data_IF_411651059633
#
_entry.id   IF_411651059633
#
_cell.length_a   1.000
_cell.length_b   1.000
_cell.length_c   1.000
_cell.angle_alpha   90.00
_cell.angle_beta   90.00
_cell.angle_gamma   90.00
#
_symmetry.space_group_name_H-M   'P 1'
#
loop_
_entity.id
_entity.type
_entity.pdbx_description
1 polymer ?
#
# COMPACT_ATOMS: atom_id res chain seq x y z
N UNK A 1 -31.21 -20.79 -13.67
CA UNK A 1 -29.47 -21.44 -13.02
C UNK A 1 -30.52 -22.94 -12.49
N UNK A 2 -30.16 -23.82 -12.26
CA UNK A 2 -30.80 -25.26 -11.30
C UNK A 2 -29.30 -25.42 -9.97
N UNK A 3 -29.47 -23.88 -9.18
CA UNK A 3 -28.46 -23.88 -8.25
C UNK A 3 -29.65 -24.72 -6.75
N UNK A 4 -28.67 -25.06 -5.76
CA UNK A 4 -29.72 -25.80 -4.47
C UNK A 4 -30.74 -24.73 -4.09
N UNK A 5 -31.77 -25.66 -3.91
CA UNK A 5 -33.06 -25.13 -3.67
C UNK A 5 -32.89 -23.94 -1.89
N UNK A 6 -32.00 -24.89 -1.14
CA UNK A 6 -31.25 -24.48 0.20
C UNK A 6 -30.06 -23.40 -0.13
N UNK A 7 -28.80 -23.80 0.86
CA UNK A 7 -27.62 -23.17 0.97
C UNK A 7 -26.88 -24.03 0.31
N UNK A 8 -25.70 -23.59 0.03
CA UNK A 8 -24.75 -24.35 -0.98
C UNK A 8 -24.27 -25.42 0.00
N UNK A 9 -23.32 -24.32 1.42
CA UNK A 9 -22.75 -25.52 2.80
C UNK A 9 -23.43 -24.66 3.59
N UNK A 10 -23.92 -26.09 4.49
CA UNK A 10 -24.43 -25.90 5.85
C UNK A 10 -23.99 -26.15 6.62
N UNK A 11 -23.34 -25.59 7.89
CA UNK A 11 -23.00 -25.97 8.79
C UNK A 11 -23.80 -25.87 10.26
N UNK A 12 -24.22 -26.61 11.08
CA UNK A 12 -24.84 -26.61 12.59
C UNK A 12 -24.36 -27.38 13.51
N UNK A 13 -24.08 -26.46 14.43
CA UNK A 13 -23.12 -26.67 15.19
C UNK A 13 -22.21 -27.61 15.18
N UNK A 14 -21.09 -27.36 14.46
CA UNK A 14 -19.55 -27.39 14.69
C UNK A 14 -18.69 -26.66 14.84
N UNK A 15 -17.76 -27.48 14.97
CA UNK A 15 -16.65 -26.49 15.53
C UNK A 15 -15.50 -27.03 14.98
N UNK A 16 -14.39 -26.10 14.54
CA UNK A 16 -13.16 -25.56 13.97
C UNK A 16 -13.37 -26.66 12.48
N UNK A 17 -14.27 -25.96 11.75
CA UNK A 17 -14.59 -26.89 10.20
C UNK A 17 -13.76 -25.06 9.31
N UNK A 18 -13.14 -26.26 8.47
CA UNK A 18 -12.81 -25.41 7.33
C UNK A 18 -13.55 -25.69 6.12
N UNK A 19 -13.66 -24.83 5.52
CA UNK A 19 -14.14 -24.57 3.89
C UNK A 19 -13.20 -24.09 2.99
N UNK A 20 -12.35 -24.66 2.00
CA UNK A 20 -11.72 -24.14 1.50
C UNK A 20 -10.49 -24.67 2.10
N UNK A 21 -9.08 -23.95 1.43
CA UNK A 21 -7.90 -24.04 2.37
C UNK A 21 -7.10 -23.39 1.71
N UNK A 22 -5.83 -23.23 2.85
CA UNK A 22 -4.96 -22.26 2.49
C UNK A 22 -4.42 -22.27 1.01
N UNK A 23 -4.05 -23.09 0.49
CA UNK A 23 -3.75 -22.97 -0.91
C UNK A 23 -5.16 -23.28 -2.14
N UNK A 24 -4.51 -22.68 -3.56
CA UNK A 24 -5.98 -22.18 -4.33
C UNK A 24 -6.51 -23.36 -4.73
N UNK A 25 -5.89 -24.61 -4.56
CA UNK A 25 -6.40 -25.82 -4.94
C UNK A 25 -7.46 -26.83 -4.42
N UNK A 26 -7.18 -26.33 -2.65
CA UNK A 26 -8.46 -26.57 -1.95
C UNK A 26 -9.24 -25.21 -1.88
N UNK A 27 -9.88 -24.37 -3.26
CA UNK A 27 -10.92 -23.59 -2.96
C UNK A 27 -12.46 -24.81 -3.63
N UNK A 28 -13.03 -23.93 -3.02
CA UNK A 28 -14.49 -24.35 -3.61
C UNK A 28 -15.32 -22.98 -4.87
N UNK A 29 -16.09 -23.60 -5.49
CA UNK A 29 -16.54 -23.15 -6.61
C UNK A 29 -18.14 -23.09 -5.93
N UNK A 30 -19.05 -22.41 -5.04
CA UNK A 30 -20.32 -22.11 -4.54
C UNK A 30 -21.07 -20.83 -4.95
N UNK A 31 -22.06 -21.67 -5.98
CA UNK A 31 -22.78 -20.45 -6.74
C UNK A 31 -24.03 -20.92 -7.14
N UNK A 32 -24.89 -19.66 -7.06
CA UNK A 32 -26.44 -20.31 -7.91
C UNK A 32 -27.52 -20.41 -6.96
N UNK A 33 -27.15 -20.57 -5.44
CA UNK A 33 -27.83 -21.10 -4.32
C UNK A 33 -29.34 -20.34 -4.07
N UNK A 34 -30.48 -20.67 -4.32
CA UNK A 34 -31.21 -19.78 -3.72
C UNK A 34 -31.74 -19.02 -2.58
N UNK A 35 -30.84 -19.50 -1.75
CA UNK A 35 -30.78 -19.20 -0.22
C UNK A 35 -29.21 -18.45 0.07
N UNK A 36 -28.18 -18.97 0.62
CA UNK A 36 -27.28 -18.72 1.04
C UNK A 36 -26.40 -19.80 0.17
N UNK A 37 -24.81 -18.84 -0.10
CA UNK A 37 -24.05 -19.83 -0.91
C UNK A 37 -23.06 -20.37 0.22
N UNK A 38 -22.93 -19.84 1.32
CA UNK A 38 -22.30 -20.74 2.77
C UNK A 38 -23.54 -20.40 4.04
N UNK A 39 -24.14 -21.24 4.93
CA UNK A 39 -25.04 -21.00 5.85
C UNK A 39 -24.13 -21.85 7.25
N UNK A 40 -23.59 -20.93 8.50
CA UNK A 40 -23.30 -20.91 9.41
C UNK A 40 -23.61 -20.74 10.68
N UNK A 41 -24.42 -21.75 11.37
CA UNK A 41 -25.58 -22.04 12.36
C UNK A 41 -24.88 -22.37 13.75
N UNK A 42 -24.39 -21.23 14.70
CA UNK A 42 -24.26 -22.14 15.96
C UNK A 42 -22.67 -22.54 15.69
N UNK A 43 -21.72 -22.06 14.44
CA UNK A 43 -20.53 -22.66 14.59
C UNK A 43 -19.41 -22.26 14.54
N UNK A 44 -18.21 -22.43 13.94
CA UNK A 44 -16.69 -21.79 14.91
C UNK A 44 -16.07 -22.10 13.44
N UNK A 45 -15.43 -21.22 12.60
CA UNK A 45 -15.54 -22.23 11.02
C UNK A 45 -14.06 -21.09 10.58
N UNK A 46 -13.66 -21.58 9.31
CA UNK A 46 -12.45 -20.66 8.38
C UNK A 46 -12.97 -20.61 7.36
N UNK A 47 -13.17 -19.83 6.59
CA UNK A 47 -13.79 -20.20 4.94
C UNK A 47 -13.01 -19.30 4.13
N UNK A 48 -12.08 -19.87 3.42
CA UNK A 48 -10.93 -19.43 2.79
C UNK A 48 -10.77 -19.81 1.47
N UNK A 49 -10.34 -19.27 0.58
CA UNK A 49 -9.62 -19.39 -1.18
C UNK A 49 -11.21 -20.18 -1.83
N UNK A 50 -12.25 -19.37 -1.01
CA UNK A 50 -13.40 -19.73 -2.16
C UNK A 50 -13.87 -18.87 -3.03
N UNK A 51 -14.27 -19.07 -4.34
CA UNK A 51 -15.51 -18.68 -5.18
C UNK A 51 -17.04 -18.42 -4.80
N UNK A 52 -17.55 -17.66 -4.02
CA UNK A 52 -18.82 -17.18 -3.44
C UNK A 52 -19.81 -16.50 -4.29
N UNK A 53 -20.64 -16.79 -5.54
CA UNK A 53 -21.13 -16.40 -6.74
C UNK A 53 -22.43 -16.71 -6.65
N UNK A 54 -23.46 -15.85 -7.01
CA UNK A 54 -24.57 -15.89 -7.43
C UNK A 54 -25.57 -16.10 -6.56
N UNK A 55 -25.38 -15.90 -5.16
CA UNK A 55 -26.33 -16.21 -4.41
C UNK A 55 -27.45 -15.17 -3.85
N UNK A 56 -28.19 -15.78 -2.98
CA UNK A 56 -29.04 -14.70 -2.31
C UNK A 56 -28.66 -13.63 -1.08
N UNK A 57 -27.97 -14.71 -0.55
CA UNK A 57 -26.04 -14.23 0.12
C UNK A 57 -25.59 -15.19 0.20
N UNK A 58 -24.34 -14.24 0.11
CA UNK A 58 -23.11 -15.11 -0.24
C UNK A 58 -22.44 -16.06 1.16
N UNK A 59 -22.67 -15.08 2.41
CA UNK A 59 -22.19 -15.84 3.85
C UNK A 59 -22.93 -15.47 5.13
N UNK A 60 -23.84 -16.57 5.21
CA UNK A 60 -24.55 -15.98 6.25
C UNK A 60 -24.27 -16.89 7.85
N UNK A 61 -24.16 -15.83 8.84
CA UNK A 61 -23.85 -16.14 10.37
C UNK A 61 -24.99 -15.68 11.30
N UNK A 62 -25.42 -16.89 11.84
CA UNK A 62 -26.43 -17.13 12.43
C UNK A 62 -25.58 -17.61 13.74
N UNK A 63 -25.44 -17.30 14.71
CA UNK A 63 -24.48 -17.55 15.89
C UNK A 63 -22.77 -18.32 15.94
N UNK A 64 -22.54 -18.27 16.69
CA UNK A 64 -20.87 -18.51 16.33
C UNK A 64 -20.04 -17.48 16.27
N UNK A 65 -18.85 -18.31 15.36
CA UNK A 65 -17.54 -17.44 14.99
C UNK A 65 -16.93 -17.86 13.53
N UNK A 66 -17.63 -16.91 12.49
CA UNK A 66 -16.55 -16.94 11.37
C UNK A 66 -15.48 -16.38 11.30
N UNK A 67 -14.39 -17.16 10.84
CA UNK A 67 -13.29 -15.96 9.78
C UNK A 67 -13.30 -16.16 8.06
N UNK A 68 -13.86 -15.11 7.49
CA UNK A 68 -13.63 -15.27 6.05
C UNK A 68 -12.07 -14.81 5.48
N UNK A 69 -11.12 -15.28 5.22
CA UNK A 69 -9.97 -15.04 4.59
C UNK A 69 -9.66 -15.21 2.99
N UNK A 70 -9.69 -13.72 1.90
CA UNK A 70 -9.29 -14.26 0.72
C UNK A 70 -10.16 -15.08 -0.19
N UNK A 71 -11.66 -14.87 0.07
CA UNK A 71 -12.69 -15.66 -0.58
C UNK A 71 -12.75 -14.26 -1.72
N UNK A 72 -13.49 -14.58 -3.12
CA UNK A 72 -13.84 -13.84 -3.94
C UNK A 72 -15.66 -13.89 -3.85
N UNK A 73 -15.98 -13.19 -3.37
CA UNK A 73 -17.54 -12.80 -3.78
C UNK A 73 -18.16 -12.24 -4.42
N UNK A 74 -18.67 -12.37 -5.56
CA UNK A 74 -19.23 -11.68 -6.60
C UNK A 74 -20.38 -12.07 -7.27
N UNK A 75 -21.40 -11.15 -7.56
CA UNK A 75 -22.59 -11.08 -7.56
C UNK A 75 -23.72 -11.66 -6.69
N UNK A 76 -23.51 -11.86 -5.41
CA UNK A 76 -24.51 -11.81 -4.45
C UNK A 76 -25.35 -11.24 -4.25
N UNK A 77 -26.87 -11.00 -3.60
CA UNK A 77 -27.51 -10.20 -3.67
C UNK A 77 -26.75 -9.23 -2.15
N UNK A 78 -26.65 -10.24 -1.35
CA UNK A 78 -25.94 -9.60 -0.15
C UNK A 78 -24.78 -10.69 0.15
N UNK A 79 -23.91 -9.67 0.52
CA UNK A 79 -22.57 -10.73 0.77
C UNK A 79 -22.27 -11.30 2.00
N UNK A 80 -22.26 -10.41 3.16
CA UNK A 80 -22.55 -11.01 4.38
C UNK A 80 -24.14 -10.77 4.76
N UNK A 81 -24.12 -11.95 5.74
CA UNK A 81 -25.54 -11.54 6.62
C UNK A 81 -25.28 -12.15 8.03
N UNK A 82 -25.48 -11.13 8.97
CA UNK A 82 -25.15 -11.52 10.28
C UNK A 82 -26.41 -11.62 11.58
N UNK A 83 -27.15 -12.74 11.63
CA UNK A 83 -28.06 -12.62 12.23
C UNK A 83 -27.74 -12.77 13.93
N UNK A 84 -26.85 -13.47 13.90
CA UNK A 84 -25.94 -13.64 15.61
C UNK A 84 -24.89 -13.73 15.50
N UNK A 85 -24.29 -13.85 16.41
CA UNK A 85 -22.35 -14.15 16.39
C UNK A 85 -21.28 -13.30 16.14
N UNK A 86 -20.96 -13.66 15.60
CA UNK A 86 -19.13 -12.77 15.12
C UNK A 86 -19.08 -13.41 13.18
N UNK A 87 -18.22 -12.24 12.82
CA UNK A 87 -17.99 -12.91 11.00
C UNK A 87 -16.86 -11.56 11.22
N UNK A 88 -15.95 -12.06 11.31
CA UNK A 88 -14.26 -11.54 10.85
C UNK A 88 -14.11 -11.70 9.18
N UNK A 89 -13.56 -10.39 8.06
CA UNK A 89 -13.28 -11.02 7.19
C UNK A 89 -12.17 -10.05 6.76
N UNK A 90 -10.92 -10.99 5.92
CA UNK A 90 -9.98 -10.06 6.26
C UNK A 90 -9.54 -10.83 4.68
N UNK A 91 -8.72 -9.96 3.41
CA UNK A 91 -8.27 -10.10 2.12
C UNK A 91 -9.38 -10.34 1.03
N UNK A 92 -11.19 -10.39 1.30
CA UNK A 92 -11.82 -11.04 0.71
C UNK A 92 -11.89 -9.82 -0.93
N UNK A 93 -11.89 -10.42 -1.95
CA UNK A 93 -12.74 -10.33 -3.19
C UNK A 93 -13.37 -9.53 -3.16
N UNK A 94 -14.75 -8.75 -3.01
CA UNK A 94 -16.07 -8.07 -3.00
C UNK A 94 -16.04 -7.45 -4.35
N UNK A 95 -17.11 -8.15 -4.80
CA UNK A 95 -17.71 -7.31 -6.48
C UNK A 95 -19.33 -7.65 -6.86
N UNK A 96 -19.65 -6.40 -7.11
CA UNK A 96 -20.95 -6.45 -8.23
C UNK A 96 -22.54 -7.23 -6.54
N UNK A 97 -22.22 -6.61 -5.68
CA UNK A 97 -23.39 -7.20 -5.09
C UNK A 97 -24.27 -5.69 -4.72
N UNK A 98 -25.70 -6.22 -4.30
CA UNK A 98 -26.74 -5.56 -3.50
C UNK A 98 -26.57 -4.56 -2.25
N UNK A 99 -26.15 -5.34 -1.10
CA UNK A 99 -26.08 -5.02 0.31
C UNK A 99 -24.80 -5.93 0.60
N UNK A 100 -23.59 -5.15 1.05
CA UNK A 100 -22.39 -5.23 1.81
C UNK A 100 -22.66 -6.34 2.97
N UNK A 101 -23.30 -5.69 3.91
CA UNK A 101 -23.41 -6.30 4.88
C UNK A 101 -24.61 -6.59 5.35
N UNK A 102 -25.66 -7.40 5.92
CA UNK A 102 -26.99 -7.13 6.61
C UNK A 102 -26.48 -8.23 7.88
N UNK A 103 -26.48 -6.66 9.21
CA UNK A 103 -26.41 -7.52 10.48
C UNK A 103 -27.94 -7.45 11.16
N UNK A 104 -28.55 -7.83 11.46
CA UNK A 104 -29.65 -8.31 12.76
C UNK A 104 -29.50 -8.09 14.14
N UNK A 105 -28.29 -8.93 14.70
CA UNK A 105 -27.96 -9.47 15.96
C UNK A 105 -26.58 -9.83 16.62
N UNK A 106 -25.93 -9.75 15.52
CA UNK A 106 -24.29 -9.58 15.84
C UNK A 106 -23.21 -9.06 14.93
N UNK A 107 -21.90 -9.62 15.19
CA UNK A 107 -20.98 -8.10 14.71
C UNK A 107 -20.23 -8.27 13.45
N UNK A 108 -19.97 -7.72 12.67
CA UNK A 108 -18.74 -7.67 11.45
C UNK A 108 -17.32 -6.96 12.10
N UNK A 109 -16.28 -7.94 11.73
CA UNK A 109 -14.87 -7.30 11.57
C UNK A 109 -14.49 -7.02 10.42
N UNK A 110 -14.46 -6.34 9.26
CA UNK A 110 -14.40 -6.71 7.99
C UNK A 110 -13.18 -5.50 7.32
N UNK A 111 -12.50 -5.17 8.55
CA UNK A 111 -11.71 -3.96 8.23
C UNK A 111 -10.97 -4.12 6.88
N UNK A 112 -10.49 -5.04 6.15
CA UNK A 112 -9.16 -5.15 5.72
C UNK A 112 -9.96 -6.30 4.26
N UNK A 113 -11.43 -5.68 3.64
CA UNK A 113 -11.87 -6.21 2.48
C UNK A 113 -11.92 -5.35 1.15
N UNK A 114 -11.53 -5.86 0.04
CA UNK A 114 -11.68 -4.77 -0.79
C UNK A 114 -13.19 -5.15 -1.19
N UNK A 115 -13.74 -3.69 -1.23
CA UNK A 115 -15.20 -3.88 -1.88
C UNK A 115 -15.28 -3.40 -3.32
N UNK A 116 -14.71 -3.63 -4.07
CA UNK A 116 -14.77 -3.21 -5.26
C UNK A 116 -14.19 -1.69 -5.79
N UNK A 117 -14.41 -1.27 -7.27
CA UNK A 117 -13.97 -0.39 -7.34
C UNK A 117 -15.35 0.88 -7.53
N UNK A 118 -15.28 1.21 -5.58
CA UNK A 118 -16.60 1.90 -5.53
C UNK A 118 -16.26 3.62 -5.34
N UNK A 119 -16.93 4.66 -5.91
CA UNK A 119 -16.66 6.60 -6.15
C UNK A 119 -16.77 6.70 -4.78
N UNK A 120 -16.56 6.55 -3.72
CA UNK A 120 -16.83 7.08 -2.02
C UNK A 120 -17.33 7.38 -0.99
N UNK A 121 -18.37 6.22 -0.87
CA UNK A 121 -19.48 6.08 -0.11
C UNK A 121 -19.37 4.51 0.63
N UNK A 122 -19.67 4.15 1.39
CA UNK A 122 -19.83 2.99 2.18
C UNK A 122 -20.75 2.42 1.71
N UNK A 123 -20.40 1.20 1.19
CA UNK A 123 -21.79 0.05 0.34
C UNK A 123 -22.77 0.35 1.63
N UNK A 124 -23.80 0.03 0.95
CA UNK A 124 -25.29 -0.56 2.13
C UNK A 124 -24.78 -1.23 3.25
N UNK A 125 -25.18 -1.24 4.32
CA UNK A 125 -24.81 -1.79 5.67
C UNK A 125 -23.40 -1.95 6.05
N UNK A 126 -22.41 -1.72 5.37
CA UNK A 126 -21.34 -1.33 5.94
C UNK A 126 -21.11 0.05 6.82
N UNK A 127 -20.19 -0.64 7.97
CA UNK A 127 -19.97 0.36 9.01
C UNK A 127 -19.20 1.03 8.08
N UNK A 128 -18.70 2.61 8.48
CA UNK A 128 -17.62 3.43 8.17
C UNK A 128 -16.47 3.28 8.56
N UNK A 129 -16.55 2.69 9.73
CA UNK A 129 -14.90 2.22 10.27
C UNK A 129 -14.59 1.35 9.27
N UNK A 130 -15.33 0.39 9.21
CA UNK A 130 -15.02 -0.80 8.31
C UNK A 130 -14.68 -0.06 6.85
N UNK A 131 -15.48 0.62 6.27
CA UNK A 131 -14.87 0.72 5.00
C UNK A 131 -13.80 1.82 5.06
N UNK A 132 -13.44 2.65 6.07
CA UNK A 132 -12.48 3.55 6.00
C UNK A 132 -10.99 2.59 6.40
N UNK A 133 -11.21 1.26 6.65
CA UNK A 133 -10.03 0.76 6.64
C UNK A 133 -9.65 -0.16 6.00
N UNK A 134 -10.38 -0.32 4.88
CA UNK A 134 -10.34 -1.25 3.45
C UNK A 134 -8.94 -1.39 2.87
N UNK A 135 -9.19 -2.38 1.95
CA UNK A 135 -8.00 -2.30 0.62
C UNK A 135 -8.19 -1.67 0.35
N UNK A 136 -7.82 -0.69 -0.43
CA UNK A 136 -7.45 0.00 -1.48
C UNK A 136 -7.26 -0.18 -3.20
N UNK A 137 -7.03 -1.55 -3.50
CA UNK A 137 -6.96 -2.56 -4.78
C UNK A 137 -6.62 -3.83 -4.44
N UNK A 138 -7.52 -4.25 -5.64
CA UNK A 138 -7.63 -5.64 -5.67
C UNK A 138 -6.70 -6.41 -5.23
N UNK A 139 -6.23 -7.37 -4.16
CA UNK A 139 -5.29 -8.34 -3.90
C UNK A 139 -4.94 -9.01 -5.11
N UNK A 140 -3.58 -8.60 -5.82
CA UNK A 140 -3.24 -9.65 -6.73
C UNK A 140 -2.98 -10.77 -6.60
N UNK A 141 -2.42 -10.78 -5.23
CA UNK A 141 -1.69 -11.94 -4.79
C UNK A 141 -1.61 -11.88 -3.41
N UNK A 142 -2.14 -13.37 -2.33
CA UNK A 142 -1.69 -13.51 -1.04
C UNK A 142 -1.97 -14.48 -0.58
N UNK A 143 -1.31 -14.61 0.98
CA UNK A 143 -0.81 -15.79 1.47
C UNK A 143 -1.26 -15.88 2.89
N UNK A 144 -1.70 -16.28 3.62
CA UNK A 144 -2.23 -16.78 5.11
C UNK A 144 -0.65 -18.07 6.03
N UNK A 145 -0.52 -17.43 6.97
CA UNK A 145 0.07 -18.60 7.80
C UNK A 145 -0.04 -18.43 8.89
N UNK A 146 0.39 -19.16 10.00
CA UNK A 146 0.07 -19.26 11.34
C UNK A 146 1.97 -18.79 12.12
N UNK A 147 1.96 -17.53 12.58
CA UNK A 147 3.38 -16.74 12.87
C UNK A 147 4.14 -16.77 11.96
N UNK A 148 3.61 -17.23 10.63
CA UNK A 148 5.05 -16.52 9.33
C UNK A 148 3.63 -16.77 8.06
N UNK A 149 4.27 -16.13 6.76
CA UNK A 149 3.74 -16.30 5.59
C UNK A 149 4.47 -15.59 4.56
N UNK A 150 4.52 -16.14 3.49
CA UNK A 150 5.47 -16.10 2.52
C UNK A 150 4.70 -16.10 1.29
N UNK A 151 5.22 -14.87 0.32
CA UNK A 151 4.18 -14.74 -0.42
C UNK A 151 5.60 -14.51 -2.29
N UNK A 152 6.29 -15.71 -2.15
CA UNK A 152 7.30 -15.43 -3.16
C UNK A 152 8.75 -15.15 -2.36
N UNK A 153 9.09 -13.86 -2.61
CA UNK A 153 10.11 -13.19 -2.24
C UNK A 153 9.68 -12.47 -0.50
N UNK A 154 8.10 -11.51 -0.64
CA UNK A 154 8.33 -11.15 0.64
C UNK A 154 7.67 -12.04 1.54
N UNK A 155 7.70 -11.76 2.45
CA UNK A 155 7.22 -12.44 3.81
C UNK A 155 7.30 -11.40 4.91
N UNK A 156 6.54 -12.02 5.79
CA UNK A 156 6.18 -11.60 7.27
C UNK A 156 6.63 -13.01 8.61
N UNK A 157 7.37 -12.81 9.31
CA UNK A 157 8.12 -13.77 10.20
C UNK A 157 8.02 -13.40 11.78
N UNK A 158 7.95 -13.77 12.86
CA UNK A 158 8.37 -13.64 14.22
C UNK A 158 7.18 -13.70 15.07
N UNK A 159 6.18 -12.60 14.97
CA UNK A 159 5.18 -12.79 16.15
C UNK A 159 4.24 -13.72 16.40
N UNK A 160 3.30 -13.80 17.12
CA UNK A 160 2.54 -14.96 17.48
C UNK A 160 0.85 -14.39 16.49
N UNK A 161 0.28 -15.55 15.90
CA UNK A 161 -1.16 -15.29 15.57
C UNK A 161 -1.25 -15.57 14.05
N UNK A 162 -2.09 -15.11 13.04
CA UNK A 162 -1.99 -15.68 11.66
C UNK A 162 -1.51 -13.87 11.43
N UNK A 163 -0.35 -14.65 10.08
CA UNK A 163 0.35 -13.80 9.30
C UNK A 163 -0.48 -13.48 7.98
N UNK A 164 -0.55 -12.35 7.60
CA UNK A 164 -0.85 -12.36 6.08
C UNK A 164 0.31 -11.38 5.38
N UNK A 165 0.58 -12.08 4.38
CA UNK A 165 1.28 -10.99 3.31
C UNK A 165 0.25 -10.70 1.81
N UNK A 166 -0.18 -9.85 1.45
CA UNK A 166 -0.69 -8.99 -0.34
C UNK A 166 -0.02 -8.49 -0.66
N UNK A 167 0.38 -9.03 -2.09
CA UNK A 167 0.90 -8.42 -3.00
C UNK A 167 -0.18 -7.70 -4.18
N UNK A 168 -0.10 -6.22 -3.96
CA UNK A 168 -1.01 -5.37 -4.97
C UNK A 168 0.52 -4.59 -6.88
N UNK A 169 -0.51 -5.10 -7.94
CA UNK A 169 0.08 -4.77 -9.11
C UNK A 169 0.80 -3.21 -8.63
N UNK A 170 1.47 -3.12 -9.03
CA UNK A 170 2.01 -1.35 -9.25
C UNK A 170 0.90 -0.82 -9.74
N UNK A 171 0.56 -1.07 -10.65
CA UNK A 171 -0.36 -0.28 -11.70
C UNK A 171 -1.53 -0.50 -11.13
N UNK A 172 -2.35 -1.13 -10.24
CA UNK A 172 -3.33 -1.13 -9.57
C UNK A 172 -4.08 -0.20 -9.01
N UNK A 173 -2.85 0.61 -8.04
CA UNK A 173 -3.37 2.01 -7.56
C UNK A 173 -2.89 3.03 -8.67
N UNK A 174 -2.88 3.09 -9.88
CA UNK A 174 -2.21 4.23 -10.74
C UNK A 174 -2.73 4.45 -12.08
N UNK A 175 -4.63 3.68 -12.16
CA UNK A 175 -4.94 3.22 -13.44
C UNK A 175 -5.79 5.23 -13.63
N UNK A 176 -5.69 6.32 -12.86
CA UNK A 176 -6.29 7.48 -12.76
C UNK A 176 -5.15 8.17 -13.63
N UNK A 177 -3.78 7.88 -13.28
CA UNK A 177 -3.29 8.69 -13.72
C UNK A 177 -2.17 8.39 -15.16
N UNK A 178 -2.51 9.13 -16.18
CA UNK A 178 -2.01 8.90 -17.20
C UNK A 178 -0.66 9.95 -17.83
N UNK A 179 -0.42 10.08 -16.74
CA UNK A 179 1.24 10.52 -17.06
C UNK A 179 2.63 9.48 -16.71
N UNK A 180 3.33 9.76 -17.58
CA UNK A 180 4.66 8.70 -17.79
C UNK A 180 5.16 8.43 -16.63
N UNK A 181 5.06 10.02 -15.61
CA UNK A 181 6.32 10.61 -14.42
C UNK A 181 5.17 10.14 -12.88
N UNK A 182 4.81 8.78 -12.98
CA UNK A 182 3.87 8.33 -11.65
C UNK A 182 4.52 7.72 -10.60
N UNK A 183 4.49 7.32 -9.29
CA UNK A 183 5.49 7.26 -8.09
C UNK A 183 5.31 5.78 -8.46
N UNK A 184 5.05 4.43 -9.33
CA UNK A 184 4.51 3.29 -9.55
C UNK A 184 5.93 3.17 -10.54
N UNK A 185 6.14 4.42 -11.22
CA UNK A 185 7.53 4.53 -12.39
C UNK A 185 8.76 4.12 -11.93
N UNK A 186 8.88 5.00 -10.45
CA UNK A 186 10.20 5.35 -9.42
C UNK A 186 10.41 4.57 -8.72
N UNK A 187 9.06 3.53 -8.04
CA UNK A 187 9.47 2.15 -7.36
C UNK A 187 10.03 1.14 -8.09
N UNK A 188 10.89 0.36 -6.79
CA UNK A 188 11.78 -0.99 -6.81
C UNK A 188 10.90 -1.91 -6.38
N UNK A 189 9.47 -2.05 -6.05
CA UNK A 189 9.05 -3.03 -5.82
C UNK A 189 7.46 -2.94 -5.91
N UNK A 190 6.51 -4.07 -6.09
CA UNK A 190 5.35 -3.78 -5.72
C UNK A 190 5.13 -3.58 -4.26
N UNK A 191 3.70 -2.95 -4.38
CA UNK A 191 2.85 -2.65 -3.09
C UNK A 191 2.66 -3.86 -2.65
N UNK A 192 2.91 -4.47 -0.98
CA UNK A 192 2.88 -5.13 -0.34
C UNK A 192 2.29 -4.78 1.30
N UNK A 193 1.04 -5.11 1.28
CA UNK A 193 0.03 -5.02 2.59
C UNK A 193 0.45 -6.48 3.33
N UNK A 194 1.13 -5.85 5.05
CA UNK A 194 1.16 -7.15 6.24
C UNK A 194 0.36 -6.79 7.22
N UNK A 195 -0.68 -8.18 7.68
CA UNK A 195 -1.20 -8.13 8.59
C UNK A 195 -0.93 -9.30 9.71
N UNK A 196 -1.08 -8.66 10.55
CA UNK A 196 -1.11 -9.74 11.93
C UNK A 196 -2.81 -10.02 13.25
N UNK A 197 -3.02 -10.77 12.65
CA UNK A 197 -4.34 -11.08 13.39
C UNK A 197 -4.74 -11.79 14.59
N UNK A 198 -4.89 -10.89 15.39
CA UNK A 198 -4.63 -11.65 16.71
C UNK A 198 -3.37 -12.16 17.72
N UNK A 199 -2.22 -10.99 16.99
CA UNK A 199 -1.10 -11.55 17.33
C UNK A 199 -0.34 -10.47 17.79
N UNK A 200 0.75 -10.46 18.76
CA UNK A 200 1.49 -10.40 19.37
C UNK A 200 2.93 -9.90 19.21
N UNK A 201 3.72 -9.62 19.94
CA UNK A 201 5.43 -9.57 19.91
C UNK A 201 5.63 -8.75 18.69
N UNK A 202 6.65 -9.00 18.02
CA UNK A 202 7.85 -8.30 17.11
C UNK A 202 8.04 -9.12 15.71
N UNK A 203 7.55 -8.33 14.95
CA UNK A 203 7.30 -9.12 13.28
C UNK A 203 8.76 -8.32 12.57
N UNK A 204 8.72 -9.14 11.51
CA UNK A 204 10.13 -8.82 10.47
C UNK A 204 9.71 -9.15 9.46
N UNK A 205 9.85 -7.84 8.34
CA UNK A 205 9.15 -8.07 7.08
C UNK A 205 10.06 -8.05 6.63
N UNK A 206 9.48 -8.97 4.62
CA UNK A 206 10.96 -8.84 3.90
C UNK A 206 9.96 -8.48 2.79
N UNK A 207 10.70 -7.47 1.81
CA UNK A 207 10.33 -6.45 0.88
C UNK A 207 11.02 -6.87 -0.25
N UNK A 208 10.55 -7.40 -1.14
CA UNK A 208 11.43 -7.93 -2.46
C UNK A 208 11.76 -6.96 -3.37
N UNK A 209 12.32 -6.59 -3.70
CA UNK A 209 13.27 -5.53 -5.08
C UNK A 209 13.64 -5.88 -6.14
N UNK A 210 13.39 -5.13 -7.11
CA UNK A 210 13.34 -5.83 -8.92
C UNK A 210 14.69 -5.66 -9.13
N UNK A 211 15.18 -6.75 -9.81
CA UNK A 211 16.61 -7.03 -10.45
C UNK A 211 16.79 -5.80 -11.86
N UNK A 212 16.42 -4.29 -11.69
CA UNK A 212 17.14 -3.54 -12.15
C UNK A 212 18.25 -2.58 -11.36
N UNK A 213 18.86 -2.21 -12.86
CA UNK A 213 20.03 -1.04 -12.42
C UNK A 213 19.78 0.42 -11.35
N UNK A 214 18.75 0.90 -11.59
CA UNK A 214 18.16 1.52 -10.96
C UNK A 214 17.70 2.03 -9.28
N UNK A 215 17.35 0.43 -9.09
CA UNK A 215 17.35 -0.29 -7.98
C UNK A 215 18.20 -0.90 -7.03
N UNK A 216 19.59 -1.07 -7.70
CA UNK A 216 20.77 -1.18 -6.83
C UNK A 216 21.03 -0.09 -5.71
N UNK A 217 20.56 1.22 -5.98
CA UNK A 217 20.64 2.59 -5.16
C UNK A 217 19.21 2.25 -4.16
N UNK A 218 18.64 1.85 -4.55
CA UNK A 218 17.02 1.79 -3.63
C UNK A 218 17.83 0.53 -2.31
N UNK A 219 18.38 -0.23 -2.88
CA UNK A 219 19.09 -1.52 -2.08
C UNK A 219 20.31 -1.30 -1.01
N UNK A 220 21.09 -0.34 -1.49
CA UNK A 220 22.06 0.72 -0.72
C UNK A 220 21.73 1.79 -0.11
N UNK A 221 20.22 2.32 -0.23
CA UNK A 221 20.25 3.28 1.12
C UNK A 221 19.01 3.01 1.77
N UNK A 222 18.50 1.68 1.76
CA UNK A 222 17.28 0.74 2.01
C UNK A 222 15.67 2.03 1.97
N UNK A 223 15.47 2.19 1.18
CA UNK A 223 14.75 3.58 0.62
C UNK A 223 12.83 2.45 1.14
N UNK A 224 12.74 2.34 2.45
CA UNK A 224 11.58 1.90 2.66
C UNK A 224 10.13 2.88 2.49
N UNK A 225 8.99 3.06 2.22
CA UNK A 225 8.05 3.85 2.36
C UNK A 225 7.04 3.56 2.66
N UNK A 226 6.01 3.69 3.52
CA UNK A 226 4.67 3.09 4.20
C UNK A 226 3.45 4.33 4.30
N UNK A 227 2.65 3.90 3.72
CA UNK A 227 1.44 4.77 4.53
C UNK A 227 0.86 5.39 5.52
N UNK A 228 0.89 6.07 6.23
CA UNK A 228 0.74 6.14 7.68
C UNK A 228 -0.54 6.29 8.14
N UNK A 229 -1.16 7.13 7.25
CA UNK A 229 -2.56 7.33 7.33
C UNK A 229 -3.43 7.16 6.28
N UNK A 230 -3.97 5.65 6.09
CA UNK A 230 -4.54 5.23 5.03
C UNK A 230 -6.10 6.16 4.88
N UNK A 231 -6.21 6.74 5.75
CA UNK A 231 -7.38 7.36 5.67
C UNK A 231 -7.43 8.78 4.33
N UNK A 232 -6.05 9.71 4.61
CA UNK A 232 -5.98 10.80 4.35
C UNK A 232 -5.97 10.80 2.46
N UNK A 233 -4.88 9.19 2.48
CA UNK A 233 -4.19 9.18 1.42
C UNK A 233 -5.24 8.09 0.55
N UNK A 234 -6.71 7.70 0.88
CA UNK A 234 -7.55 6.83 0.45
C UNK A 234 -7.64 6.72 -0.77
N UNK A 235 -7.95 7.68 -1.70
CA UNK A 235 -8.42 7.73 -2.92
C UNK A 235 -7.25 7.71 -3.87
N UNK A 236 -6.05 8.43 -3.58
CA UNK A 236 -4.92 8.52 -4.33
C UNK A 236 -3.64 8.17 -3.62
N UNK A 237 -2.95 7.18 -4.03
CA UNK A 237 -1.76 6.85 -3.15
C UNK A 237 -0.71 7.43 -4.46
N UNK A 238 -1.18 8.01 -5.78
CA UNK A 238 0.13 8.97 -6.66
C UNK A 238 0.46 9.82 -6.14
N UNK A 239 -0.30 10.45 -4.99
CA UNK A 239 0.53 11.56 -4.25
C UNK A 239 1.52 11.16 -3.13
N UNK A 240 2.39 11.67 -3.67
CA UNK A 240 3.58 11.70 -2.49
C UNK A 240 3.70 11.96 -1.14
N UNK A 241 2.98 13.42 -0.67
CA UNK A 241 2.93 12.94 0.76
C UNK A 241 1.73 12.21 1.32
N UNK A 242 1.18 11.03 0.45
CA UNK A 242 0.90 9.68 1.28
C UNK A 242 1.79 9.09 2.04
N UNK A 243 3.30 8.60 1.31
CA UNK A 243 3.79 8.12 1.84
C UNK A 243 4.77 9.05 2.93
N UNK A 244 5.04 8.19 3.67
CA UNK A 244 6.56 8.79 4.48
C UNK A 244 7.37 7.42 4.40
N UNK A 245 8.94 7.84 4.98
CA UNK A 245 9.78 7.40 5.17
C UNK A 245 9.49 5.89 5.93
N UNK A 246 9.64 4.84 6.44
CA UNK A 246 9.33 4.01 7.37
C UNK A 246 10.22 4.26 8.50
N UNK A 247 9.51 5.11 10.02
CA UNK A 247 9.94 5.52 10.58
C UNK A 247 10.93 4.65 11.88
N UNK A 248 10.66 3.21 11.88
CA UNK A 248 11.62 2.96 12.45
C UNK A 248 13.15 2.63 12.88
N UNK A 249 13.59 2.51 13.52
CA UNK A 249 15.01 2.12 14.28
C UNK A 249 15.28 0.55 13.70
N UNK A 250 14.13 0.20 12.92
CA UNK A 250 14.37 -1.16 12.74
C UNK A 250 14.33 -1.62 11.65
N UNK A 251 14.90 -0.89 10.22
CA UNK A 251 15.32 -1.15 9.29
C UNK A 251 16.80 -1.52 9.40
N UNK A 252 16.80 -2.80 9.30
CA UNK A 252 18.29 -3.44 9.56
C UNK A 252 18.33 -4.28 8.31
N UNK A 253 19.14 -3.70 7.52
CA UNK A 253 19.59 -4.12 6.01
C UNK A 253 18.98 -4.29 5.08
N UNK A 254 19.82 -4.24 4.18
CA UNK A 254 19.80 -4.51 2.48
C UNK A 254 20.29 -5.87 2.74
N UNK A 255 19.65 -7.02 2.14
CA UNK A 255 19.99 -8.38 1.66
C UNK A 255 19.85 -8.77 0.14
N UNK A 256 20.98 -8.93 0.15
CA UNK A 256 21.41 -9.28 -1.31
C UNK A 256 22.08 -10.84 -1.56
N UNK A 257 21.49 -11.66 -1.96
CA UNK A 257 21.58 -12.89 -2.26
C UNK A 257 21.88 -13.50 -4.14
N UNK A 258 22.72 -13.97 -4.53
CA UNK A 258 22.53 -14.31 -5.77
C UNK A 258 21.32 -13.96 -6.74
N UNK A 259 20.70 -14.20 -6.21
CA UNK A 259 19.07 -14.45 -7.50
C UNK A 259 17.97 -13.37 -6.37
N UNK A 260 18.17 -12.66 -5.56
CA UNK A 260 17.31 -11.88 -4.13
C UNK A 260 17.16 -10.91 -3.95
N UNK A 261 16.98 -9.99 -4.35
CA UNK A 261 17.06 -8.56 -3.64
C UNK A 261 15.98 -7.93 -2.77
N UNK A 262 16.52 -7.67 -1.38
CA UNK A 262 15.04 -7.97 -0.59
C UNK A 262 15.37 -6.74 0.79
N UNK A 263 14.86 -5.69 0.78
CA UNK A 263 14.91 -5.07 2.34
C UNK A 263 14.32 -5.77 3.68
N UNK A 264 15.31 -5.64 4.48
CA UNK A 264 14.52 -6.68 6.07
C UNK A 264 14.24 -5.38 6.91
N UNK A 265 12.82 -5.29 7.40
CA UNK A 265 12.08 -4.32 8.41
C UNK A 265 11.74 -5.41 9.77
N UNK A 266 12.58 -4.92 10.79
CA UNK A 266 12.61 -5.97 11.93
C UNK A 266 11.90 -5.15 12.90
N UNK A 267 11.21 -5.49 14.29
CA UNK A 267 10.84 -4.82 15.10
C UNK A 267 9.03 -4.61 14.53
N UNK A 268 9.07 -4.30 13.93
CA UNK A 268 7.67 -3.97 13.78
C UNK A 268 6.59 -4.81 14.37
N UNK A 269 5.77 -3.58 15.00
CA UNK A 269 4.80 -4.00 15.85
C UNK A 269 3.89 -4.82 15.44
N UNK A 270 3.03 -5.65 15.62
CA UNK A 270 2.06 -6.47 15.46
C UNK A 270 0.23 -5.36 15.08
N UNK A 271 0.46 -4.14 15.85
CA UNK A 271 -0.49 -3.17 15.76
C UNK A 271 0.27 -1.77 14.55
N UNK A 272 1.13 -2.24 13.77
CA UNK A 272 1.51 -1.28 13.12
C UNK A 272 1.00 -2.62 11.51
N UNK A 273 0.64 -3.63 11.57
CA UNK A 273 0.52 -4.55 10.76
C UNK A 273 -1.28 -4.19 10.34
N UNK A 274 -1.49 -3.64 9.81
CA UNK A 274 -3.24 -3.26 9.61
C UNK A 274 -2.93 -3.23 8.23
N UNK A 275 -2.43 -3.97 6.99
CA UNK A 275 -2.59 -3.83 5.42
C UNK A 275 -2.38 -2.52 5.05
N UNK A 276 -1.18 -1.64 5.98
CA UNK A 276 -0.96 -0.56 4.96
C UNK A 276 0.22 -0.74 3.70
N UNK A 277 0.27 -0.41 2.48
CA UNK A 277 1.00 -0.32 1.66
C UNK A 277 2.55 -0.18 1.99
N UNK A 278 3.54 -1.16 1.84
CA UNK A 278 4.57 -0.84 1.64
C UNK A 278 5.34 -0.93 0.40
N UNK A 279 5.99 -0.27 0.33
CA UNK A 279 7.12 -0.35 -1.34
C UNK A 279 8.42 0.11 -1.10
N UNK A 280 9.49 -0.67 -1.49
CA UNK A 280 10.91 0.03 -1.92
C UNK A 280 10.62 1.21 -3.16
N UNK A 281 12.10 1.99 -2.58
CA UNK A 281 12.46 2.78 -4.00
C UNK A 281 11.99 4.15 -3.62
N UNK A 282 13.04 5.11 -4.92
CA UNK A 282 13.17 6.54 -3.89
C UNK A 282 12.04 7.08 -4.71
N UNK A 283 11.29 7.85 -3.38
CA UNK A 283 9.66 8.34 -3.58
C UNK A 283 10.36 10.19 -4.13
N UNK A 284 11.45 10.63 -3.84
CA UNK A 284 11.64 11.91 -4.23
C UNK A 284 12.21 11.85 -5.57
N UNK A 285 12.68 12.67 -6.90
CA UNK A 285 13.35 12.63 -7.87
C UNK A 285 14.65 12.90 -7.28
N UNK A 286 15.42 11.66 -7.30
CA UNK A 286 16.59 11.85 -7.23
C UNK A 286 17.13 13.50 -7.80
N UNK A 287 17.59 14.34 -7.22
CA UNK A 287 16.89 15.31 -7.64
C UNK A 287 17.28 16.21 -9.16
N UNK A 288 16.56 17.02 -9.93
CA UNK A 288 17.35 17.70 -11.62
C UNK A 288 18.99 17.45 -11.40
N UNK A 289 19.23 17.36 -12.68
CA UNK A 289 20.50 16.87 -12.18
C UNK A 289 21.64 18.09 -11.90
N UNK A 290 22.39 17.96 -11.22
CA UNK A 290 23.39 18.98 -10.72
C UNK A 290 24.07 19.73 -11.29
N UNK A 291 24.04 19.27 -12.94
CA UNK A 291 24.43 20.07 -13.55
C UNK A 291 23.82 21.53 -13.81
N UNK A 292 22.55 21.60 -13.41
CA UNK A 292 21.75 23.19 -13.27
C UNK A 292 22.75 24.43 -12.20
N UNK A 293 23.22 23.76 -11.36
CA UNK A 293 23.78 24.37 -10.10
C UNK A 293 25.39 24.53 -10.29
N UNK A 294 25.76 23.24 -10.73
CA UNK A 294 27.35 23.74 -11.36
C UNK A 294 27.11 25.06 -13.00
N UNK A 295 25.89 24.59 -13.83
CA UNK A 295 25.73 26.02 -14.83
C UNK A 295 25.49 27.12 -14.16
N UNK A 296 24.88 27.77 -13.41
CA UNK A 296 24.35 28.36 -12.58
C UNK A 296 25.88 29.37 -11.72
N UNK A 297 26.36 28.26 -11.03
CA UNK A 297 28.03 28.57 -10.60
C UNK A 297 29.13 29.01 -11.46
N UNK A 298 29.07 28.26 -12.91
CA UNK A 298 29.43 28.87 -13.94
C UNK A 298 29.63 29.98 -14.36
N UNK A 299 28.06 30.48 -14.54
CA UNK A 299 27.47 31.31 -14.89
C UNK A 299 27.66 32.53 -13.91
N UNK A 300 27.38 32.42 -13.09
CA UNK A 300 28.22 33.68 -11.79
C UNK A 300 29.86 34.07 -11.81
N UNK A 301 30.43 32.97 -12.07
CA UNK A 301 31.91 33.44 -11.83
C UNK A 301 32.18 33.82 -13.60
N UNK A 302 31.68 33.55 -14.60
CA UNK A 302 32.16 34.17 -15.87
C UNK A 302 31.27 35.51 -15.76
N UNK A 303 30.32 35.56 -15.00
CA UNK A 303 29.63 37.11 -15.08
C UNK A 303 30.72 38.18 -14.00
N UNK A 304 31.54 37.55 -12.98
CA UNK A 304 31.99 38.25 -12.11
C UNK A 304 33.47 38.59 -12.61
N UNK A 305 33.57 37.56 -13.93
CA UNK A 305 35.20 37.54 -14.57
C UNK A 305 34.72 38.74 -15.60
N UNK A 306 33.80 38.83 -16.05
CA UNK A 306 33.36 39.77 -17.55
C UNK A 306 33.13 41.45 -16.58
N UNK A 307 32.78 41.26 -15.89
CA UNK A 307 32.63 42.65 -14.95
C UNK A 307 33.94 42.97 -14.43
N UNK A 308 35.07 42.26 -13.77
CA UNK A 308 36.16 42.53 -13.57
C UNK A 308 37.10 42.94 -14.58
N UNK A 309 37.11 41.94 -15.60
CA UNK A 309 37.43 42.49 -17.17
C UNK A 309 37.29 44.40 -17.50
N UNK A 310 35.64 44.53 -17.80
CA UNK A 310 35.38 45.73 -17.92
C UNK A 310 35.62 46.84 -17.23
N UNK A 311 36.15 46.55 -15.71
CA UNK A 311 36.23 47.40 -14.96
C UNK A 311 38.13 47.73 -15.17
N UNK A 312 38.59 46.60 -15.17
CA UNK A 312 40.19 46.78 -15.79
C UNK A 312 40.30 47.80 -16.92
N UNK A 313 39.62 47.39 -17.82
CA UNK A 313 39.49 47.75 -19.02
C UNK A 313 39.12 49.29 -18.95
N UNK A 314 38.01 50.36 -18.25
CA UNK A 314 37.68 51.06 -17.93
C UNK A 314 39.19 52.13 -17.12
N UNK A 315 39.77 51.24 -16.28
CA UNK A 315 40.96 51.94 -15.55
C UNK A 315 42.48 52.06 -16.68
N UNK A 316 42.44 51.16 -17.37
CA UNK A 316 43.37 51.27 -18.24
C UNK A 316 43.12 52.56 -19.48
N UNK A 317 41.91 52.94 -19.72
CA UNK A 317 41.53 53.74 -20.49
C UNK A 317 41.09 55.13 -20.35
N UNK A 318 41.47 55.33 -18.90
CA UNK A 318 41.26 56.24 -18.60
C UNK A 318 42.49 57.41 -18.84
N UNK A 319 42.02 58.82 -19.77
CA UNK A 319 43.55 59.49 -19.90
C UNK A 319 43.98 60.00 -18.73
N UNK A 320 45.70 60.17 -18.40
CA UNK A 320 45.91 60.37 -17.60
C UNK A 320 45.89 61.94 -17.07
N UNK A 321 44.89 62.42 -16.17
CA UNK A 321 44.15 63.53 -15.64
C UNK A 321 45.53 64.69 -15.80
N UNK A 322 45.71 65.54 -16.98
CA UNK A 322 45.90 66.90 -17.22
C UNK A 322 46.63 66.91 -15.95
N UNK A 323 47.73 67.52 -15.42
CA UNK A 323 48.54 68.07 -14.61
C UNK A 323 47.59 69.64 -13.73
N UNK A 324 46.84 69.45 -13.02
CA UNK A 324 46.34 71.15 -12.93
C UNK A 324 47.60 72.25 -12.26
N UNK A 325 46.54 73.21 -13.36
CA UNK A 325 47.76 73.88 -12.94
C UNK A 325 47.08 75.13 -11.64
N UNK A 326 48.11 75.18 -11.48
CA UNK A 326 47.98 76.08 -9.96
C UNK A 326 48.42 77.25 -10.55
N UNK A 327 47.05 77.95 -10.21
CA UNK A 327 47.41 79.29 -10.62
C UNK A 327 47.26 80.30 -9.22
N UNK A 328 48.57 80.49 -9.04
CA UNK A 328 49.11 81.40 -8.10
C UNK A 328 48.30 83.26 -8.38
N UNK A 329 47.33 83.24 -7.90
CA UNK A 329 46.70 84.75 -7.70
C UNK A 329 47.86 85.31 -6.72
N UNK A 330 48.73 86.23 -6.85
CA UNK A 330 48.88 87.10 -6.20
C UNK A 330 48.10 88.04 -5.60
N UNK A 331 48.86 88.52 -4.19
CA UNK A 331 48.33 89.34 -3.52
C UNK A 331 49.25 90.88 -3.82
N UNK A 332 48.20 91.73 -3.81
CA UNK A 332 48.86 93.40 -4.01
C UNK A 332 48.65 94.07 -3.97
N UNK A 333 49.17 95.15 -3.14
CA UNK A 333 48.95 96.36 -2.12
C UNK A 333 48.07 97.38 -2.95
#
# INVERSE_FOLDING_TARGET
>A
MLGNAGSGIFLAQSVNTEIGGASPEAANVIAGSRTNGIFASFSTATVQHNTISQNDVGLRVQGGRVMAIGNTLTNNRTVFAIAAGQLRGYVNSITNYGTAVLSTGGSFLGSYNWWGRSTGSAPAGLNIDVWNNRLYAEPAEWVVGDGSAELGAARLTGGTGIAIVVRYERESFEQAAASADTIASRLCSDYYGFFAIDGGGTWRIRIPIDERAPCNQTLQEQLVYWVPQPLTCRNDLTREDCWQPFPGEGVRGATATTNEQSIVIANVRAGDLRGVAYAAGPLVPTELPITLLAAGALVGVLLLALLLFVLWRRRTTQPAAAPAVQSTAGEGI
#
